data_IF_661889473437
#
_entry.id   IF_661889473437
#
_cell.length_a   1.000
_cell.length_b   1.000
_cell.length_c   1.000
_cell.angle_alpha   90.00
_cell.angle_beta   90.00
_cell.angle_gamma   90.00
#
_symmetry.space_group_name_H-M   'P 1'
#
loop_
_entity.id
_entity.type
_entity.pdbx_description
1 polymer ?
#
# COMPACT_ATOMS: atom_id res chain seq x y z
N UNK A 1 -24.70 -14.04 -14.50
CA UNK A 1 -24.59 -14.78 -12.96
C UNK A 1 -23.76 -13.41 -12.33
N UNK A 2 -23.92 -12.21 -11.36
CA UNK A 2 -23.07 -11.20 -11.19
C UNK A 2 -22.36 -11.70 -9.78
N UNK A 3 -21.16 -12.01 -10.31
CA UNK A 3 -20.28 -12.31 -8.81
C UNK A 3 -19.61 -11.27 -8.33
N UNK A 4 -20.81 -11.03 -7.73
CA UNK A 4 -20.69 -9.86 -6.20
C UNK A 4 -19.15 -9.54 -5.72
N UNK A 5 -18.44 -8.63 -6.43
CA UNK A 5 -17.24 -8.36 -6.02
C UNK A 5 -17.03 -7.90 -4.14
N UNK A 6 -17.14 -8.99 -3.23
CA UNK A 6 -17.13 -8.55 -1.97
C UNK A 6 -15.60 -8.04 -1.54
N UNK A 7 -16.03 -6.44 -1.45
CA UNK A 7 -15.13 -5.46 -1.54
C UNK A 7 -15.01 -5.38 -0.25
N UNK A 8 -13.83 -5.18 0.87
CA UNK A 8 -13.99 -5.40 2.21
C UNK A 8 -12.80 -3.64 2.47
N UNK A 9 -13.68 -2.87 3.19
CA UNK A 9 -12.61 -1.46 3.72
C UNK A 9 -11.74 -1.50 4.51
N UNK A 10 -10.31 -1.42 4.50
CA UNK A 10 -9.58 -0.96 5.43
C UNK A 10 -9.32 0.79 5.35
N UNK A 11 -9.33 0.91 6.84
CA UNK A 11 -9.05 2.20 7.26
C UNK A 11 -8.74 2.75 8.89
N UNK A 12 -7.27 3.36 9.00
CA UNK A 12 -6.64 3.25 10.05
C UNK A 12 -5.12 4.63 10.36
N UNK A 13 -4.39 4.07 11.16
CA UNK A 13 -3.35 4.93 10.95
C UNK A 13 -1.87 4.03 10.80
N UNK A 14 -0.94 4.19 10.14
CA UNK A 14 -0.31 3.54 9.99
C UNK A 14 1.24 4.20 9.39
N UNK A 15 2.01 3.49 9.03
CA UNK A 15 3.64 4.31 8.43
C UNK A 15 3.70 4.08 6.92
N UNK A 16 3.83 4.93 6.35
CA UNK A 16 4.84 4.66 4.86
C UNK A 16 6.17 4.71 4.89
N UNK A 17 6.64 3.69 4.48
CA UNK A 17 8.54 3.58 4.29
C UNK A 17 8.59 4.16 3.05
N UNK A 18 9.20 4.95 2.64
CA UNK A 18 9.71 5.60 1.55
C UNK A 18 10.86 4.86 1.07
N UNK A 19 10.96 5.17 -0.07
CA UNK A 19 12.65 4.20 -0.43
C UNK A 19 13.69 4.47 0.26
N UNK A 20 14.09 5.60 0.98
CA UNK A 20 14.78 6.10 1.62
C UNK A 20 15.50 5.49 2.71
N UNK A 21 14.86 4.46 3.19
CA UNK A 21 14.48 4.36 4.40
C UNK A 21 13.78 4.95 5.13
N UNK A 22 13.00 6.44 5.30
CA UNK A 22 12.33 6.92 6.05
C UNK A 22 11.02 6.92 6.36
N UNK A 23 10.63 6.74 7.55
CA UNK A 23 9.37 6.02 8.40
C UNK A 23 8.50 7.43 8.29
N UNK A 24 7.14 7.61 7.90
CA UNK A 24 6.89 8.68 8.45
C UNK A 24 5.07 8.14 8.69
N UNK A 25 4.21 8.75 9.93
CA UNK A 25 3.30 8.21 10.72
C UNK A 25 2.23 8.95 9.10
N UNK A 26 0.88 7.99 8.96
CA UNK A 26 0.06 8.17 7.98
C UNK A 26 -1.30 8.08 8.31
N UNK A 27 -2.41 8.77 7.89
CA UNK A 27 -3.41 8.20 7.90
C UNK A 27 -4.09 7.23 6.93
N UNK A 28 -4.95 6.29 6.47
CA UNK A 28 -4.86 5.60 4.92
C UNK A 28 -6.74 5.52 5.15
N UNK A 29 -6.97 4.87 3.89
CA UNK A 29 -7.92 4.19 3.64
C UNK A 29 -8.03 3.78 2.43
N UNK A 30 -8.28 2.35 2.57
CA UNK A 30 -8.21 1.52 0.63
C UNK A 30 -9.44 0.72 0.83
N UNK A 31 -9.63 0.12 -0.04
CA UNK A 31 -10.46 -0.85 -0.79
C UNK A 31 -9.54 -2.20 -1.36
N UNK A 32 -9.70 -3.22 -0.96
CA UNK A 32 -9.39 -4.46 -1.38
C UNK A 32 -10.47 -5.55 -1.69
N UNK A 33 -9.71 -5.72 -2.84
CA UNK A 33 -10.99 -6.76 -3.35
C UNK A 33 -10.50 -8.11 -3.39
N UNK A 34 -10.87 -9.24 -2.49
CA UNK A 34 -10.51 -10.60 -2.41
C UNK A 34 -10.78 -11.35 -3.68
N UNK A 35 -10.90 -10.88 -5.04
CA UNK A 35 -10.76 -11.59 -6.13
C UNK A 35 -9.76 -10.64 -7.22
N UNK A 36 -8.81 -9.89 -6.33
CA UNK A 36 -8.17 -8.99 -7.40
C UNK A 36 -6.78 -9.46 -7.09
N UNK A 37 -6.85 -10.86 -6.02
CA UNK A 37 -5.14 -11.34 -5.97
C UNK A 37 -4.35 -10.60 -4.86
N UNK A 38 -5.09 -9.96 -3.69
CA UNK A 38 -4.50 -9.13 -2.87
C UNK A 38 -4.71 -7.37 -3.52
N UNK A 39 -4.70 -7.18 -4.61
CA UNK A 39 -4.71 -5.96 -5.03
C UNK A 39 -5.81 -4.91 -4.29
N UNK A 40 -5.21 -3.60 -4.14
CA UNK A 40 -6.00 -2.49 -3.20
C UNK A 40 -5.85 -1.24 -3.85
N UNK A 41 -6.70 -0.42 -3.89
CA UNK A 41 -6.23 0.76 -4.19
C UNK A 41 -7.37 1.55 -3.24
N UNK A 42 -6.45 3.34 -3.17
CA UNK A 42 -7.08 4.30 -1.65
C UNK A 42 -6.44 5.57 -1.64
N UNK A 43 -6.53 5.85 -0.22
CA UNK A 43 -5.74 7.37 -0.50
C UNK A 43 -5.14 7.05 0.98
N UNK A 44 -4.16 8.20 0.79
CA UNK A 44 -3.30 8.17 2.46
C UNK A 44 -3.50 9.78 2.63
N UNK A 45 -3.21 10.12 4.13
CA UNK A 45 -2.97 11.46 4.01
C UNK A 45 -1.58 12.18 5.07
N UNK A 46 -1.17 12.42 4.37
CA UNK A 46 0.67 13.15 5.11
C UNK A 46 1.11 14.23 4.58
N UNK A 47 1.43 15.07 5.22
CA UNK A 47 2.31 16.74 4.54
C UNK A 47 3.49 15.95 3.75
N UNK A 48 3.05 16.20 2.21
CA UNK A 48 4.01 15.67 0.76
C UNK A 48 5.07 17.27 0.75
N UNK A 49 4.68 17.99 1.08
CA UNK A 49 5.59 19.07 0.55
C UNK A 49 7.00 18.92 1.37
N UNK A 50 7.55 18.19 1.72
CA UNK A 50 8.56 17.97 2.04
C UNK A 50 9.20 17.02 1.67
N UNK A 51 8.15 16.08 0.82
CA UNK A 51 8.88 14.83 0.17
C UNK A 51 9.69 15.14 -1.28
N UNK A 52 10.65 14.97 -1.92
CA UNK A 52 11.59 14.78 -2.69
C UNK A 52 10.40 14.19 -3.88
N UNK A 53 10.06 15.07 -5.03
CA UNK A 53 8.88 14.64 -5.74
C UNK A 53 9.74 12.67 -6.63
N UNK A 54 10.95 12.88 -6.36
CA UNK A 54 11.48 11.57 -6.97
C UNK A 54 11.39 10.57 -5.89
N UNK A 55 11.17 10.21 -4.60
CA UNK A 55 10.74 9.39 -3.93
C UNK A 55 8.94 8.82 -3.92
N UNK A 56 8.08 10.37 -4.52
CA UNK A 56 6.82 9.92 -5.11
C UNK A 56 6.77 9.17 -6.32
N UNK A 57 7.74 8.57 -7.03
CA UNK A 57 7.84 8.08 -7.93
C UNK A 57 7.77 6.28 -8.03
N UNK A 58 8.47 6.40 -6.65
CA UNK A 58 8.82 5.12 -6.43
C UNK A 58 7.44 4.17 -5.67
N UNK A 59 7.86 2.82 -5.87
CA UNK A 59 6.87 1.75 -4.90
C UNK A 59 7.20 2.10 -3.66
N UNK A 60 6.85 2.18 -2.67
CA UNK A 60 6.55 2.80 -1.44
C UNK A 60 5.69 1.52 -0.44
N UNK A 61 6.37 1.13 0.44
CA UNK A 61 5.56 0.49 1.58
C UNK A 61 4.61 1.05 2.80
N UNK A 62 3.20 0.91 2.70
CA UNK A 62 2.68 1.18 4.10
C UNK A 62 2.67 -0.04 4.75
N UNK A 63 3.35 0.58 6.46
CA UNK A 63 2.74 -0.74 7.05
C UNK A 63 1.30 0.08 8.11
N UNK A 64 0.39 -1.26 7.89
CA UNK A 64 -0.95 -0.38 8.81
C UNK A 64 -0.55 -0.45 10.41
N UNK A 65 -1.19 0.00 11.22
CA UNK A 65 -1.31 -0.46 12.53
C UNK A 65 -2.04 -1.84 13.16
N UNK A 66 -2.67 -2.63 12.94
CA UNK A 66 -3.01 -3.74 12.41
C UNK A 66 -2.23 -4.67 11.89
N UNK A 67 -1.27 -4.34 11.29
CA UNK A 67 0.18 -5.63 11.14
C UNK A 67 -0.02 -5.54 9.47
N UNK A 68 -1.17 -5.39 8.95
CA UNK A 68 -0.78 -5.93 7.23
C UNK A 68 0.26 -4.70 6.37
N UNK A 69 0.67 -5.08 5.51
CA UNK A 69 1.82 -4.31 4.87
C UNK A 69 1.20 -4.65 3.40
N UNK A 70 1.35 -3.09 2.77
CA UNK A 70 0.82 -3.17 1.32
C UNK A 70 2.14 -2.02 0.75
N UNK A 71 2.58 -2.99 -0.27
CA UNK A 71 3.50 -2.10 -1.68
C UNK A 71 2.70 -1.62 -2.57
N UNK A 72 2.87 -0.29 -2.55
CA UNK A 72 2.11 0.70 -3.07
C UNK A 72 2.65 1.87 -3.85
N UNK A 73 2.00 2.26 -5.28
CA UNK A 73 2.37 3.24 -6.38
C UNK A 73 1.69 4.46 -6.38
N UNK A 74 1.92 5.46 -5.94
CA UNK A 74 1.52 6.91 -5.90
C UNK A 74 0.89 7.17 -7.37
N UNK A 75 -0.26 7.40 -7.59
CA UNK A 75 -0.78 7.52 -8.95
C UNK A 75 -1.29 9.15 -8.72
N UNK A 76 -1.72 9.48 -8.12
CA UNK A 76 -2.06 11.54 -7.74
C UNK A 76 -1.61 11.92 -6.48
N UNK A 77 -1.47 12.98 -6.39
CA UNK A 77 -0.91 13.51 -4.98
C UNK A 77 -1.26 15.32 -4.40
N UNK A 78 -1.59 15.32 -3.47
CA UNK A 78 -1.70 16.88 -3.20
C UNK A 78 -1.23 17.53 -2.35
N UNK A 79 -1.40 18.26 -1.60
CA UNK A 79 0.00 18.80 -0.34
C UNK A 79 -0.05 17.69 0.83
N UNK A 80 -1.23 17.67 1.08
CA UNK A 80 -2.31 16.96 2.21
C UNK A 80 -2.49 15.25 2.29
N UNK A 81 -1.85 14.53 0.99
CA UNK A 81 -2.07 13.36 0.66
C UNK A 81 -1.96 12.53 -0.82
N UNK A 82 -1.86 11.84 -1.14
CA UNK A 82 -1.80 10.95 -2.17
C UNK A 82 -3.13 9.68 -2.43
N UNK A 83 -3.28 9.37 -3.66
CA UNK A 83 -4.17 8.43 -3.92
C UNK A 83 -3.05 7.25 -4.66
N UNK A 84 -3.40 5.87 -4.25
CA UNK A 84 -2.51 5.08 -5.07
C UNK A 84 -2.98 3.48 -5.05
N UNK A 85 -2.35 2.99 -5.79
CA UNK A 85 -3.17 1.63 -6.30
C UNK A 85 -1.53 0.73 -5.69
N UNK A 86 -1.90 -0.38 -5.13
CA UNK A 86 -1.31 -1.45 -4.26
C UNK A 86 -1.48 -3.25 -3.95
N UNK A 87 -0.58 -3.92 -3.39
CA UNK A 87 -0.72 -4.93 -2.91
C UNK A 87 -1.04 -5.40 -1.89
N UNK A 88 -1.35 -6.18 -0.74
CA UNK A 88 -1.55 -6.21 0.42
C UNK A 88 -0.70 -7.47 -0.04
N UNK A 89 0.71 -7.76 0.97
CA UNK A 89 0.78 -8.72 1.08
C UNK A 89 0.68 -9.68 2.16
N UNK A 90 0.09 -11.09 2.01
CA UNK A 90 0.27 -11.50 2.64
C UNK A 90 1.64 -12.46 3.28
N UNK A 91 2.12 -12.49 4.22
CA UNK A 91 2.93 -12.95 4.64
C UNK A 91 3.31 -14.27 4.79
N UNK A 92 2.22 -15.37 3.99
CA UNK A 92 2.53 -16.87 3.77
C UNK A 92 2.78 -17.14 2.05
N UNK A 93 3.16 -15.81 1.51
CA UNK A 93 3.87 -15.85 -0.09
C UNK A 93 5.22 -15.25 -0.18
N UNK A 94 5.82 -15.44 1.11
CA UNK A 94 7.44 -14.98 1.26
C UNK A 94 8.59 -16.46 0.99
N UNK A 95 7.17 -17.61 0.88
CA UNK A 95 8.06 -19.37 1.22
C UNK A 95 8.21 -19.90 -0.39
N UNK A 96 7.80 -19.26 -1.53
CA UNK A 96 7.85 -20.07 -2.42
C UNK A 96 9.16 -19.68 -3.61
N UNK A 97 10.01 -18.83 -3.43
CA UNK A 97 11.16 -18.48 -4.45
C UNK A 97 12.28 -18.86 -4.09
N UNK A 98 12.78 -19.89 -3.14
CA UNK A 98 13.89 -20.65 -2.35
C UNK A 98 13.77 -21.53 -2.96
N UNK A 99 13.49 -22.70 -4.32
CA UNK A 99 13.24 -23.90 -4.01
C UNK A 99 13.53 -24.57 -5.55
N UNK A 100 13.95 -23.46 -6.31
CA UNK A 100 14.28 -23.74 -8.07
C UNK A 100 15.71 -23.53 -8.24
N UNK A 101 16.38 -23.94 -7.49
CA UNK A 101 17.94 -23.61 -8.04
C UNK A 101 19.14 -24.78 -7.20
N UNK A 102 18.32 -26.08 -7.98
CA UNK A 102 19.56 -27.55 -7.43
C UNK A 102 19.13 -28.12 -8.65
#
# INVERSE_FOLDING_TARGET
MQSERQVTWLQGKGQIIWRDGTRQPVSYSFETSRNANGGCRGHFELDLRRIPTLLLSYEIRLICEDGHVVNLAITDHCSDGATFVGSLLDERCESEELLHDQ
#
